data_IF_467731164323
#
_entry.id   IF_467731164323
#
_cell.length_a   1.000
_cell.length_b   1.000
_cell.length_c   1.000
_cell.angle_alpha   90.00
_cell.angle_beta   90.00
_cell.angle_gamma   90.00
#
_symmetry.space_group_name_H-M   'P 1'
#
loop_
_entity.id
_entity.type
_entity.pdbx_description
1 polymer ?
#
# COMPACT_ATOMS: atom_id res chain seq x y z
N UNK A 1 -15.76 -20.08 -15.46
CA UNK A 1 -15.16 -19.87 -13.77
C UNK A 1 -14.37 -18.42 -13.31
N UNK A 2 -14.74 -18.65 -11.59
CA UNK A 2 -13.93 -16.78 -11.41
C UNK A 2 -12.19 -16.83 -11.59
N UNK A 3 -11.99 -15.44 -11.94
CA UNK A 3 -9.87 -15.88 -11.76
C UNK A 3 -9.34 -15.75 -10.62
N UNK A 4 -8.11 -16.58 -10.11
CA UNK A 4 -7.97 -16.33 -9.41
C UNK A 4 -6.38 -15.42 -9.36
N UNK A 5 -6.53 -14.56 -8.17
CA UNK A 5 -5.91 -13.54 -8.26
C UNK A 5 -5.31 -13.21 -6.81
N UNK A 6 -3.98 -13.01 -6.87
CA UNK A 6 -3.02 -12.64 -5.82
C UNK A 6 -2.68 -11.42 -5.41
N UNK A 7 -3.15 -9.98 -4.53
CA UNK A 7 -2.57 -8.97 -4.21
C UNK A 7 -1.39 -9.90 -3.03
N UNK A 8 0.01 -8.93 -3.03
CA UNK A 8 0.69 -9.12 -2.53
C UNK A 8 1.23 -7.60 -2.05
N UNK A 9 1.25 -7.32 -0.58
CA UNK A 9 1.45 -5.82 0.06
C UNK A 9 1.74 -6.15 0.94
N UNK A 10 2.56 -5.01 1.69
CA UNK A 10 2.79 -4.90 3.54
C UNK A 10 3.77 -3.50 3.62
N UNK A 11 4.24 -4.30 5.15
CA UNK A 11 5.47 -3.00 5.64
C UNK A 11 4.36 -1.45 5.92
N UNK A 12 3.60 -0.58 5.27
CA UNK A 12 2.96 0.20 5.34
C UNK A 12 1.49 0.26 5.63
N UNK A 13 0.67 1.43 5.74
CA UNK A 13 -0.64 1.35 5.31
C UNK A 13 -0.80 1.88 4.27
N UNK A 14 0.51 2.88 3.22
CA UNK A 14 0.69 3.16 2.06
C UNK A 14 0.29 2.11 1.08
N UNK A 15 0.59 1.10 1.40
CA UNK A 15 0.63 -0.13 0.43
C UNK A 15 -0.08 -1.08 0.92
N UNK A 16 -0.53 -1.41 2.23
CA UNK A 16 -2.09 -2.27 2.34
C UNK A 16 -3.51 -1.77 1.92
N UNK A 17 -3.44 0.21 2.39
CA UNK A 17 -4.67 0.18 2.06
C UNK A 17 -5.41 0.02 0.69
N UNK A 18 -4.77 0.60 -0.06
CA UNK A 18 -4.44 0.40 -1.70
C UNK A 18 -4.74 -0.84 -2.17
N UNK A 19 -4.25 -2.22 -1.08
CA UNK A 19 -4.83 -3.31 -1.72
C UNK A 19 -5.71 -3.95 -1.55
N UNK A 20 -6.45 -3.26 -0.04
CA UNK A 20 -7.69 -3.27 0.38
C UNK A 20 -8.55 -3.03 -0.57
N UNK A 21 -8.81 -1.96 -1.01
CA UNK A 21 -9.31 -1.12 -2.23
C UNK A 21 -9.32 -2.11 -3.14
N UNK A 22 -8.46 -2.42 -3.95
CA UNK A 22 -8.22 -3.53 -5.06
C UNK A 22 -8.88 -4.75 -4.83
N UNK A 23 -8.67 -5.11 -3.43
CA UNK A 23 -9.28 -6.82 -2.69
C UNK A 23 -10.70 -6.61 -3.32
N UNK A 24 -11.39 -5.42 -2.70
CA UNK A 24 -12.86 -5.36 -2.47
C UNK A 24 -13.42 -4.73 -3.81
N UNK A 25 -12.32 -4.68 -4.24
CA UNK A 25 -13.06 -4.07 -6.06
C UNK A 25 -13.11 -5.33 -6.89
N UNK A 26 -12.09 -6.21 -6.72
CA UNK A 26 -11.71 -7.51 -8.20
C UNK A 26 -12.65 -8.90 -7.28
N UNK A 27 -12.74 -8.73 -5.96
CA UNK A 27 -13.81 -9.88 -5.16
C UNK A 27 -15.20 -9.76 -6.08
N UNK A 28 -15.38 -8.90 -6.60
CA UNK A 28 -17.25 -8.88 -7.39
C UNK A 28 -17.01 -9.88 -8.25
N UNK A 29 -15.57 -9.90 -9.33
CA UNK A 29 -16.01 -10.97 -10.49
C UNK A 29 -14.12 -11.66 -10.41
N UNK A 30 -13.76 -12.00 -9.34
CA UNK A 30 -12.58 -13.04 -9.09
C UNK A 30 -12.77 -13.40 -7.90
N UNK A 31 -11.53 -14.44 -7.55
CA UNK A 31 -11.26 -14.62 -6.15
C UNK A 31 -9.82 -14.32 -6.02
N UNK A 32 -10.13 -12.98 -5.13
CA UNK A 32 -9.07 -12.42 -4.72
C UNK A 32 -8.23 -13.00 -3.23
N UNK A 33 -7.52 -12.95 -3.24
CA UNK A 33 -6.43 -13.68 -1.67
C UNK A 33 -5.43 -12.25 -1.84
N UNK A 34 -5.37 -11.92 -0.43
CA UNK A 34 -3.79 -11.04 0.00
C UNK A 34 -2.60 -12.38 0.74
N UNK A 35 -1.35 -11.54 0.67
CA UNK A 35 -0.29 -11.87 1.08
C UNK A 35 0.44 -10.76 1.45
N UNK A 36 0.58 -11.12 2.83
CA UNK A 36 1.26 -9.53 3.10
C UNK A 36 2.49 -10.41 4.59
N UNK A 37 3.26 -8.99 4.90
CA UNK A 37 4.04 -9.25 6.27
C UNK A 37 3.36 -9.03 7.13
N UNK A 38 4.12 -9.49 8.64
CA UNK A 38 3.82 -9.34 10.03
C UNK A 38 3.34 -7.31 9.82
N UNK A 39 3.79 -6.91 9.56
CA UNK A 39 3.67 -5.16 9.53
C UNK A 39 2.27 -4.83 8.94
N UNK A 40 2.16 -5.52 7.63
CA UNK A 40 1.32 -5.21 6.70
C UNK A 40 0.12 -5.82 7.40
N UNK A 41 -0.01 -7.06 8.15
CA UNK A 41 -1.07 -7.61 8.70
C UNK A 41 -2.08 -6.98 9.89
N UNK A 42 -0.96 -5.68 10.64
CA UNK A 42 -1.81 -5.34 11.65
C UNK A 42 -2.75 -4.08 10.94
N UNK A 43 -2.82 -3.91 9.61
CA UNK A 43 -3.55 -2.87 8.61
C UNK A 43 -5.02 -3.59 8.21
N UNK A 44 -4.78 -5.38 8.63
CA UNK A 44 -5.88 -5.91 7.70
C UNK A 44 -6.89 -6.47 8.85
N UNK A 45 -8.09 -6.02 8.69
CA UNK A 45 -9.15 -7.02 9.83
C UNK A 45 -9.38 -8.36 9.58
N UNK A 46 -8.94 -8.84 10.48
CA UNK A 46 -8.56 -10.81 10.17
C UNK A 46 -10.32 -11.23 9.59
N UNK A 47 -11.30 -10.57 9.96
CA UNK A 47 -12.72 -10.66 9.64
C UNK A 47 -13.24 -10.78 8.51
N UNK A 48 -12.50 -9.67 7.93
CA UNK A 48 -13.05 -9.13 6.44
C UNK A 48 -12.03 -9.57 5.14
N UNK A 49 -10.81 -9.93 5.70
CA UNK A 49 -9.88 -10.31 4.98
C UNK A 49 -8.84 -11.83 5.30
N UNK A 50 -8.91 -12.72 4.37
CA UNK A 50 -8.24 -13.81 4.34
C UNK A 50 -6.60 -13.47 4.10
N UNK A 51 -5.54 -13.76 4.30
CA UNK A 51 -4.60 -13.49 3.92
C UNK A 51 -3.46 -14.41 4.55
N UNK A 52 -2.55 -14.57 3.70
CA UNK A 52 -1.40 -15.51 3.92
C UNK A 52 -0.21 -14.23 4.22
N UNK A 53 0.88 -14.91 5.42
CA UNK A 53 2.49 -13.80 5.92
C UNK A 53 3.08 -14.73 4.98
N UNK A 54 3.96 -13.84 4.41
CA UNK A 54 5.13 -14.12 3.75
C UNK A 54 6.23 -12.97 4.14
N UNK A 55 6.88 -13.54 5.13
CA UNK A 55 7.72 -12.22 5.87
C UNK A 55 8.89 -12.52 5.58
N UNK A 56 9.52 -11.77 4.46
CA UNK A 56 10.81 -11.12 4.01
C UNK A 56 11.77 -10.25 4.65
N UNK A 57 12.83 -11.28 4.96
CA UNK A 57 13.57 -10.10 5.79
C UNK A 57 13.97 -9.16 4.98
N UNK A 58 14.77 -8.14 5.56
CA UNK A 58 15.05 -6.77 4.98
C UNK A 58 16.63 -7.07 4.49
N UNK A 59 17.10 -6.37 3.13
CA UNK A 59 18.37 -6.67 3.06
C UNK A 59 18.78 -5.83 3.81
N UNK A 60 19.02 -4.79 5.09
CA UNK A 60 19.48 -3.67 5.17
C UNK A 60 20.92 -3.80 6.36
N UNK A 61 21.61 -4.93 6.49
CA UNK A 61 22.21 -5.33 7.17
C UNK A 61 23.67 -6.52 6.07
N UNK A 62 24.52 -6.23 5.71
CA UNK A 62 25.51 -6.34 4.77
C UNK A 62 26.07 -8.08 5.14
N UNK A 63 26.55 -8.14 6.86
CA UNK A 63 27.21 -9.10 6.83
C UNK A 63 25.82 -10.19 7.06
N UNK A 64 24.87 -9.98 7.26
CA UNK A 64 23.60 -11.30 7.11
C UNK A 64 23.42 -11.48 5.79
N UNK A 65 23.75 -11.31 4.64
CA UNK A 65 23.38 -10.76 3.47
C UNK A 65 22.92 -12.74 2.73
N UNK A 66 24.07 -13.57 3.31
CA UNK A 66 24.00 -14.83 2.78
C UNK A 66 22.54 -15.33 3.34
N UNK A 67 22.59 -15.41 4.74
CA UNK A 67 21.49 -16.11 5.24
C UNK A 67 20.15 -15.49 5.28
N UNK A 68 20.32 -14.09 4.66
CA UNK A 68 19.06 -13.22 4.24
C UNK A 68 18.51 -13.72 2.48
N UNK A 69 19.50 -14.09 1.99
CA UNK A 69 19.17 -14.76 0.38
C UNK A 69 18.68 -16.12 0.28
N UNK A 70 19.11 -17.03 1.16
CA UNK A 70 18.59 -18.18 1.74
C UNK A 70 17.04 -17.87 2.16
N UNK A 71 16.86 -17.36 3.08
CA UNK A 71 15.75 -17.01 3.79
C UNK A 71 14.80 -16.66 2.30
N UNK A 72 15.20 -16.08 2.02
CA UNK A 72 14.30 -15.44 0.67
C UNK A 72 14.36 -16.76 -0.23
N UNK A 73 14.94 -17.61 -0.94
CA UNK A 73 15.20 -18.39 -1.73
C UNK A 73 13.81 -19.71 -0.80
N UNK A 74 14.20 -19.92 0.28
CA UNK A 74 13.45 -20.61 0.41
C UNK A 74 11.58 -19.92 0.68
N UNK A 75 11.81 -18.68 1.07
CA UNK A 75 10.57 -18.30 1.16
C UNK A 75 9.67 -17.78 -0.56
N UNK A 76 10.91 -18.09 -1.23
CA UNK A 76 10.03 -17.99 -3.20
C UNK A 76 9.69 -19.59 -3.02
N UNK A 77 10.20 -20.28 -2.74
CA UNK A 77 9.73 -21.97 -3.20
C UNK A 77 8.33 -22.17 -2.27
N UNK A 78 8.05 -21.45 -0.98
CA UNK A 78 7.00 -21.61 -0.56
C UNK A 78 6.24 -20.76 -1.19
N UNK A 79 6.31 -19.73 -1.47
CA UNK A 79 5.61 -18.95 -2.44
C UNK A 79 4.83 -19.74 -3.63
N UNK A 80 6.04 -20.10 -4.99
CA UNK A 80 5.75 -20.76 -5.48
C UNK A 80 4.50 -22.29 -5.46
N UNK A 81 5.08 -22.91 -4.70
CA UNK A 81 3.51 -23.52 -3.96
C UNK A 81 2.58 -23.17 -3.61
N UNK A 82 2.37 -22.06 -2.82
CA UNK A 82 1.36 -21.38 -2.73
C UNK A 82 0.19 -20.56 -3.77
N UNK A 83 0.92 -20.26 -4.60
CA UNK A 83 0.98 -19.89 -6.16
C UNK A 83 0.10 -21.01 -7.05
N UNK A 84 1.29 -21.81 -7.09
CA UNK A 84 0.20 -23.33 -7.59
C UNK A 84 -1.05 -23.78 -6.88
N UNK A 85 -0.90 -24.01 -5.68
CA UNK A 85 -1.42 -24.87 -5.22
C UNK A 85 -3.11 -23.90 -5.29
N UNK A 86 -3.51 -22.29 -5.10
CA UNK A 86 -4.21 -21.53 -5.13
C UNK A 86 -4.71 -21.51 -6.69
N UNK A 87 -4.14 -22.05 -7.54
CA UNK A 87 -3.88 -21.88 -9.01
C UNK A 87 -4.24 -20.28 -9.22
N UNK A 88 -3.27 -19.67 -8.49
CA UNK A 88 -3.40 -18.23 -9.00
C UNK A 88 -2.37 -17.74 -10.46
N UNK A 89 -3.36 -16.90 -11.62
CA UNK A 89 -3.13 -16.74 -12.56
C UNK A 89 -2.75 -15.20 -12.91
N UNK A 90 -3.18 -14.50 -12.17
CA UNK A 90 -2.18 -13.29 -12.07
C UNK A 90 -1.84 -13.00 -10.17
N UNK A 91 -0.62 -11.93 -10.31
CA UNK A 91 -0.38 -11.32 -9.33
C UNK A 91 -0.17 -9.68 -9.29
N UNK A 92 -0.51 -9.17 -8.88
CA UNK A 92 -0.31 -7.56 -8.30
C UNK A 92 0.13 -7.57 -7.31
N UNK A 93 1.31 -6.61 -7.32
CA UNK A 93 1.70 -5.65 -6.04
C UNK A 93 1.55 -4.37 -6.46
N UNK A 94 1.33 -3.89 -4.53
CA UNK A 94 1.40 -2.65 -3.93
C UNK A 94 2.66 -2.23 -3.72
N UNK A 95 3.42 -2.98 -4.00
CA UNK A 95 4.76 -2.51 -3.54
C UNK A 95 5.73 -2.94 -2.14
N UNK A 96 6.93 -2.75 -1.94
CA UNK A 96 7.56 -3.44 -0.80
C UNK A 96 7.97 -4.45 -1.02
N UNK A 97 9.02 -4.41 -0.26
CA UNK A 97 10.34 -5.65 -0.18
C UNK A 97 9.96 -7.05 -0.20
N UNK A 98 8.87 -7.16 0.51
CA UNK A 98 8.21 -8.34 0.69
C UNK A 98 7.43 -8.98 -0.02
N UNK A 99 6.97 -8.19 -1.58
CA UNK A 99 6.50 -8.89 -2.53
C UNK A 99 7.32 -9.82 -3.33
N UNK A 100 9.06 -9.76 -3.37
CA UNK A 100 10.20 -10.13 -3.80
C UNK A 100 9.97 -11.74 -4.06
N UNK A 101 9.78 -12.47 -2.80
CA UNK A 101 9.50 -14.22 -2.97
C UNK A 101 8.33 -14.14 -4.31
N UNK A 102 7.11 -13.59 -4.01
CA UNK A 102 6.21 -13.71 -4.69
C UNK A 102 6.03 -13.02 -5.91
N UNK A 103 6.76 -12.46 -6.75
CA UNK A 103 7.21 -11.89 -7.58
C UNK A 103 8.14 -12.86 -8.52
N UNK A 104 9.67 -13.17 -7.38
CA UNK A 104 10.24 -14.19 -8.32
C UNK A 104 9.28 -15.45 -8.56
N UNK A 105 8.44 -15.95 -7.62
CA UNK A 105 7.92 -17.32 -7.75
C UNK A 105 6.74 -16.80 -8.94
N UNK A 106 6.00 -15.87 -9.23
CA UNK A 106 5.00 -15.85 -10.33
C UNK A 106 5.98 -15.59 -11.37
N UNK A 107 7.08 -14.67 -11.60
CA UNK A 107 7.97 -14.98 -12.87
C UNK A 107 8.26 -16.51 -13.29
N UNK A 108 8.65 -17.40 -11.99
CA UNK A 108 9.22 -18.87 -12.58
C UNK A 108 7.85 -19.90 -13.08
N UNK A 109 6.50 -19.28 -12.09
CA UNK A 109 5.18 -19.82 -13.25
C UNK A 109 4.94 -19.05 -14.21
N UNK A 110 5.67 -18.43 -14.92
CA UNK A 110 5.32 -17.36 -15.93
C UNK A 110 3.71 -16.60 -15.84
N UNK A 111 3.47 -16.31 -14.55
CA UNK A 111 2.13 -15.30 -14.32
C UNK A 111 2.12 -14.25 -14.68
N UNK A 112 0.72 -13.59 -15.10
CA UNK A 112 0.75 -12.30 -15.33
C UNK A 112 0.94 -11.06 -14.41
N UNK A 113 1.72 -10.58 -14.28
CA UNK A 113 2.33 -9.74 -13.14
C UNK A 113 1.83 -8.21 -13.15
N UNK A 114 1.38 -7.59 -12.15
CA UNK A 114 0.87 -6.02 -12.28
C UNK A 114 1.68 -5.64 -10.70
N UNK A 115 1.64 -3.88 -11.59
CA UNK A 115 2.17 -3.56 -10.12
C UNK A 115 1.60 -2.09 -10.01
N UNK A 116 1.66 -1.72 -9.07
CA UNK A 116 0.48 -0.35 -8.33
C UNK A 116 2.06 0.65 -7.86
N UNK A 117 2.11 1.58 -8.14
CA UNK A 117 2.56 2.89 -7.79
C UNK A 117 1.90 4.02 -7.57
N UNK A 118 1.41 4.22 -6.45
CA UNK A 118 0.84 5.23 -5.66
C UNK A 118 1.38 6.66 -5.86
N UNK A 119 2.61 6.84 -5.51
CA UNK A 119 3.69 7.56 -5.59
C UNK A 119 4.34 8.27 -6.73
N UNK A 120 4.68 9.70 -6.72
CA UNK A 120 4.88 10.50 -7.67
C UNK A 120 6.65 10.22 -8.03
N UNK A 121 7.42 8.99 -7.16
CA UNK A 121 8.94 8.78 -6.92
C UNK A 121 8.66 6.60 -6.78
N UNK A 122 9.16 6.69 -8.18
CA UNK A 122 9.68 5.02 -8.21
C UNK A 122 9.68 4.69 -6.92
N UNK A 123 8.90 3.66 -6.50
CA UNK A 123 9.77 2.91 -5.35
C UNK A 123 10.48 1.71 -5.73
N UNK A 124 11.50 1.45 -4.90
CA UNK A 124 12.59 0.48 -4.91
C UNK A 124 12.19 -0.71 -5.70
N UNK A 125 11.44 -1.55 -4.89
CA UNK A 125 10.94 -2.95 -5.11
C UNK A 125 10.19 -2.68 -6.19
N UNK A 126 9.48 -1.27 -6.64
CA UNK A 126 9.26 -1.66 -8.20
C UNK A 126 10.04 -1.36 -9.37
N UNK A 127 10.89 -0.37 -9.07
CA UNK A 127 12.03 -0.39 -10.01
C UNK A 127 12.43 -1.59 -10.37
N UNK A 128 12.65 -2.43 -9.53
CA UNK A 128 13.12 -4.00 -9.65
C UNK A 128 12.27 -4.93 -10.56
N UNK A 129 11.00 -4.75 -10.15
CA UNK A 129 10.36 -5.74 -11.04
C UNK A 129 9.65 -5.06 -12.15
N UNK A 130 9.86 -3.35 -12.85
CA UNK A 130 8.95 -3.32 -13.67
C UNK A 130 9.72 -3.82 -15.24
N UNK A 131 10.91 -4.91 -15.21
CA UNK A 131 10.80 -5.73 -16.52
C UNK A 131 10.17 -6.83 -16.75
N UNK A 132 9.94 -7.35 -15.44
CA UNK A 132 9.14 -8.39 -15.04
C UNK A 132 7.11 -8.30 -15.46
N UNK A 133 6.97 -7.13 -15.19
CA UNK A 133 5.50 -6.72 -15.43
C UNK A 133 4.99 -6.52 -16.25
N UNK A 134 3.37 -6.95 -16.96
CA UNK A 134 3.02 -6.56 -17.93
C UNK A 134 2.44 -5.02 -17.69
N UNK A 135 2.07 -4.74 -16.81
CA UNK A 135 1.78 -3.05 -16.72
C UNK A 135 1.88 -2.90 -15.13
N UNK A 136 2.30 -1.24 -15.18
CA UNK A 136 2.25 -0.52 -14.13
C UNK A 136 1.45 0.45 -13.92
N UNK A 137 0.34 0.35 -12.58
CA UNK A 137 -0.65 1.31 -12.67
C UNK A 137 -0.19 2.57 -11.77
N UNK A 138 -0.29 3.60 -12.24
CA UNK A 138 0.09 4.99 -11.72
C UNK A 138 -1.17 5.95 -11.35
N UNK A 139 -0.75 6.71 -10.56
CA UNK A 139 -1.92 8.01 -10.89
C UNK A 139 -1.72 9.07 -11.58
N UNK A 140 -0.32 9.24 -11.94
CA UNK A 140 0.40 10.23 -13.20
C UNK A 140 1.26 9.51 -14.03
N UNK A 141 1.63 9.71 -15.09
CA UNK A 141 2.92 9.89 -16.02
C UNK A 141 4.13 10.38 -15.67
N UNK A 142 4.09 11.31 -15.17
CA UNK A 142 5.45 12.15 -14.08
C UNK A 142 5.68 11.25 -13.37
N UNK A 143 6.17 10.18 -13.19
CA UNK A 143 6.98 9.67 -12.33
C UNK A 143 8.59 9.61 -12.02
N UNK A 144 9.06 10.79 -10.84
CA UNK A 144 10.43 10.52 -11.00
C UNK A 144 11.12 9.10 -10.66
N UNK A 145 12.15 9.34 -11.57
CA UNK A 145 13.17 7.79 -11.39
C UNK A 145 12.60 6.89 -12.59
N UNK A 146 11.15 7.24 -12.89
CA UNK A 146 11.26 5.67 -14.15
C UNK A 146 11.81 6.14 -15.74
N UNK A 147 12.16 4.62 -15.67
CA UNK A 147 13.21 4.48 -16.73
C UNK A 147 12.09 4.65 -17.73
N UNK A 148 12.90 5.67 -18.98
CA UNK A 148 12.28 6.08 -19.90
C UNK A 148 11.71 5.13 -21.34
N UNK A 149 12.73 3.96 -21.31
CA UNK A 149 12.77 2.49 -21.78
C UNK A 149 10.76 2.16 -21.67
N UNK A 150 10.58 2.12 -20.40
CA UNK A 150 9.39 1.45 -19.93
C UNK A 150 8.28 2.02 -19.69
N UNK A 151 8.27 3.18 -20.07
CA UNK A 151 7.06 4.05 -19.93
C UNK A 151 5.80 3.59 -20.72
N UNK A 152 6.21 3.05 -21.60
CA UNK A 152 5.30 1.87 -22.56
C UNK A 152 3.91 0.85 -21.73
N UNK A 153 4.74 0.75 -20.21
CA UNK A 153 3.84 -0.21 -19.25
C UNK A 153 3.35 0.45 -18.93
N UNK A 154 2.90 2.06 -18.27
CA UNK A 154 2.66 2.89 -17.16
C UNK A 154 0.70 2.74 -18.06
N UNK A 155 0.43 2.40 -17.30
CA UNK A 155 -1.29 2.33 -17.25
C UNK A 155 -1.78 3.91 -15.94
N UNK A 156 -2.37 4.75 -16.29
CA UNK A 156 -2.89 5.51 -15.48
C UNK A 156 -4.46 5.01 -15.69
N UNK A 157 -4.56 5.36 -14.11
CA UNK A 157 -5.67 4.96 -13.00
C UNK A 157 -6.08 6.13 -12.33
N UNK A 158 -7.48 6.44 -11.67
CA UNK A 158 -7.85 6.89 -10.75
C UNK A 158 -7.56 6.74 -9.54
N UNK A 159 -6.72 7.84 -8.64
CA UNK A 159 -6.49 7.10 -7.24
C UNK A 159 -7.53 6.72 -6.60
N UNK A 160 -6.92 5.43 -5.98
CA UNK A 160 -8.02 4.27 -5.47
C UNK A 160 -8.44 4.95 -3.89
N UNK A 161 -9.59 5.27 -3.91
CA UNK A 161 -10.97 5.82 -2.82
C UNK A 161 -11.45 4.35 -1.85
N UNK A 162 -11.84 4.31 -0.55
CA UNK A 162 -12.35 3.33 -0.28
C UNK A 162 -13.94 3.80 -0.47
N UNK A 163 -14.95 2.73 -0.68
CA UNK A 163 -16.15 3.11 -1.23
C UNK A 163 -17.04 3.49 -0.54
N UNK A 164 -16.56 3.89 1.09
CA UNK A 164 -17.23 4.80 1.78
C UNK A 164 -17.15 6.23 1.44
N UNK A 165 -16.27 6.61 1.24
CA UNK A 165 -16.02 8.00 1.15
C UNK A 165 -16.71 8.40 -0.26
N UNK A 166 -17.04 7.39 -1.42
CA UNK A 166 -17.97 8.31 -2.12
C UNK A 166 -19.73 7.86 -1.79
N UNK A 167 -20.05 7.42 -0.28
CA UNK A 167 -21.20 7.51 0.61
C UNK A 167 -21.48 8.45 1.27
N UNK A 168 -20.31 9.57 1.26
CA UNK A 168 -20.07 10.65 2.36
C UNK A 168 -21.51 11.29 2.36
N UNK A 169 -22.29 12.15 2.98
CA UNK A 169 -23.18 13.00 2.20
C UNK A 169 -22.20 14.46 3.23
N UNK A 170 -21.74 15.27 1.99
CA UNK A 170 -21.13 16.35 2.55
C UNK A 170 -21.83 17.82 2.47
N UNK A 171 -23.04 17.54 2.53
CA UNK A 171 -24.22 18.86 2.90
C UNK A 171 -24.32 19.66 4.00
N UNK A 172 -23.47 19.28 5.31
CA UNK A 172 -22.81 20.11 6.35
C UNK A 172 -21.54 20.79 6.73
N UNK A 173 -21.39 21.42 5.42
CA UNK A 173 -19.92 21.82 5.63
C UNK A 173 -20.09 23.25 6.29
N UNK A 174 -20.48 23.97 7.28
CA UNK A 174 -20.64 25.18 8.23
C UNK A 174 -19.58 25.91 7.39
N UNK A 175 -20.33 26.93 6.59
CA UNK A 175 -19.49 27.81 5.65
C UNK A 175 -18.95 29.51 6.60
N UNK A 176 -19.69 29.42 7.81
CA UNK A 176 -19.32 30.39 8.67
C UNK A 176 -18.05 30.38 9.43
N UNK A 177 -17.03 29.16 9.63
CA UNK A 177 -16.28 29.10 10.58
C UNK A 177 -14.92 28.36 9.13
N UNK A 178 -13.65 29.01 9.48
CA UNK A 178 -12.95 28.08 8.91
C UNK A 178 -11.86 26.82 9.35
N UNK A 179 -12.66 25.87 8.40
CA UNK A 179 -12.18 24.54 8.42
C UNK A 179 -10.93 24.10 8.34
N UNK A 180 -10.34 23.97 9.38
CA UNK A 180 -8.78 23.08 9.36
C UNK A 180 -8.47 22.18 9.51
N UNK A 181 -7.93 21.15 8.63
CA UNK A 181 -7.87 19.84 8.41
C UNK A 181 -6.47 19.22 8.95
N UNK A 182 -5.60 18.51 9.99
CA UNK A 182 -4.62 18.48 9.62
C UNK A 182 -4.18 16.92 10.02
N UNK A 183 -3.55 16.33 9.23
CA UNK A 183 -3.12 14.68 8.83
C UNK A 183 -1.71 14.96 9.03
N UNK A 184 -1.86 13.93 9.55
CA UNK A 184 0.32 13.10 9.26
C UNK A 184 0.15 11.83 8.69
N UNK A 185 -0.56 11.06 8.33
CA UNK A 185 -0.47 9.94 7.60
C UNK A 185 -0.21 8.61 9.02
N UNK A 186 0.02 7.30 8.07
CA UNK A 186 -0.42 6.02 9.20
C UNK A 186 0.99 6.10 9.98
N UNK A 187 1.74 6.93 9.71
CA UNK A 187 2.98 7.24 10.92
C UNK A 187 2.46 7.81 12.56
N UNK A 188 1.50 8.91 11.86
CA UNK A 188 1.01 10.15 13.02
C UNK A 188 2.05 11.34 12.85
N UNK A 189 0.87 11.68 13.51
CA UNK A 189 0.99 13.40 13.51
C UNK A 189 1.96 14.03 14.25
N UNK A 190 2.89 12.81 15.36
CA UNK A 190 3.56 13.37 16.76
C UNK A 190 4.35 14.58 16.62
N UNK A 191 4.74 14.74 15.17
CA UNK A 191 5.83 16.35 14.60
C UNK A 191 4.43 17.25 14.95
N UNK A 192 3.36 17.03 13.91
CA UNK A 192 2.24 18.09 14.17
C UNK A 192 1.60 18.50 15.56
N UNK A 193 1.51 17.45 16.20
CA UNK A 193 0.77 17.51 17.88
C UNK A 193 2.25 18.56 18.39
N UNK A 194 3.41 18.10 18.52
CA UNK A 194 4.61 19.03 19.26
C UNK A 194 4.74 20.28 18.77
N UNK A 195 4.69 20.78 17.31
CA UNK A 195 5.04 21.56 16.68
C UNK A 195 4.05 22.87 16.66
N UNK A 196 2.81 22.11 16.05
CA UNK A 196 1.96 23.02 15.79
C UNK A 196 0.68 23.74 17.01
N UNK A 197 0.70 23.11 18.13
CA UNK A 197 -0.23 23.53 19.16
C UNK A 197 -0.01 24.87 19.65
N UNK A 198 0.88 25.55 19.87
CA UNK A 198 0.91 27.00 20.15
C UNK A 198 0.61 27.67 18.77
N UNK A 199 1.01 27.67 17.50
CA UNK A 199 0.20 28.56 16.76
C UNK A 199 -0.85 28.01 16.20
N UNK A 200 -1.39 26.93 16.44
CA UNK A 200 -3.15 26.60 16.54
C UNK A 200 -3.77 27.28 17.81
N UNK A 201 -3.17 27.24 18.61
CA UNK A 201 -3.90 28.21 19.80
C UNK A 201 -3.87 29.59 19.81
N UNK A 202 -2.85 30.27 18.81
CA UNK A 202 -2.73 31.88 18.67
C UNK A 202 -3.95 32.10 17.21
N UNK A 203 -3.46 31.53 16.46
CA UNK A 203 -4.97 31.33 15.14
C UNK A 203 -5.66 31.34 15.83
N UNK A 204 -6.16 30.43 16.85
CA UNK A 204 -7.87 30.35 17.48
C UNK A 204 -8.49 31.31 18.12
N UNK A 205 -7.51 32.22 18.90
CA UNK A 205 -7.69 33.44 19.64
C UNK A 205 -7.82 34.30 18.43
N UNK A 206 -7.88 34.69 17.26
CA UNK A 206 -7.48 35.71 16.60
C UNK A 206 -8.96 35.08 15.60
N UNK A 207 -9.15 33.96 15.38
CA UNK A 207 -10.18 33.82 14.42
C UNK A 207 -10.66 32.66 14.30
N UNK A 208 -12.43 32.32 13.87
CA UNK A 208 -13.48 31.36 14.67
C UNK A 208 -12.89 30.25 13.28
N UNK A 209 -12.12 29.42 14.29
CA UNK A 209 -11.87 28.20 13.34
C UNK A 209 -12.34 26.86 14.24
N UNK A 210 -12.94 26.03 13.65
CA UNK A 210 -12.87 24.83 13.76
C UNK A 210 -11.13 23.39 13.26
N UNK A 211 -10.74 22.80 14.06
CA UNK A 211 -9.67 22.27 13.75
C UNK A 211 -10.03 20.83 13.71
N UNK A 212 -9.85 20.25 13.15
CA UNK A 212 -10.19 18.28 13.15
C UNK A 212 -8.15 18.54 13.02
N UNK A 213 -7.66 17.28 14.12
CA UNK A 213 -6.80 17.12 13.95
C UNK A 213 -6.17 15.18 14.28
N UNK A 214 -5.26 14.40 13.17
CA UNK A 214 -4.91 13.38 13.76
C UNK A 214 -4.24 13.31 14.45
N UNK A 215 -4.18 12.95 16.08
CA UNK A 215 -3.37 12.84 16.89
C UNK A 215 -2.69 11.08 17.38
N UNK A 216 -1.72 11.27 17.53
CA UNK A 216 -1.53 9.40 18.53
C UNK A 216 -2.15 9.70 19.85
N UNK A 217 -3.07 8.00 20.15
CA UNK A 217 -3.73 8.28 21.30
C UNK A 217 -2.92 8.86 22.64
N UNK A 218 -1.70 8.53 22.95
CA UNK A 218 -1.07 8.96 23.87
C UNK A 218 -0.81 10.72 23.94
N UNK A 219 -1.32 11.30 22.95
CA UNK A 219 -1.41 12.98 23.10
C UNK A 219 -2.68 13.57 23.31
N UNK A 220 -3.87 12.60 23.28
CA UNK A 220 -5.21 13.32 23.89
C UNK A 220 -5.16 13.01 25.07
N UNK A 221 -5.26 14.61 25.65
CA UNK A 221 -6.06 15.10 27.00
C UNK A 221 -7.27 15.10 26.92
N UNK A 222 -7.50 14.39 27.94
CA UNK A 222 -9.53 14.91 28.40
C UNK A 222 -9.59 15.96 29.09
#
# INVERSE_FOLDING_TARGET
>A
MKRNILITTGGSGGHVIPATILHDHLSKDANVTISTDKRGSRYLDKVNYKYNIVDTPKLDNFFFLPFKLISILLLTFKSFSLLKNKKIEKLISTGGYMSLPLIIAAKLLNLKIYLLEPNMVLGRANKYFLNSCEKIFCYSEKIKNFPNNLKSKIKIIKPLVREDVYKLNLSSINKEKFNLLIVGGSQGANIFDKNLKNSIVNISKKFSIRIIQQTHKKNISY
#
